data_IF_633072414922
#
_entry.id   IF_633072414922
#
_cell.length_a   1.000
_cell.length_b   1.000
_cell.length_c   1.000
_cell.angle_alpha   90.00
_cell.angle_beta   90.00
_cell.angle_gamma   90.00
#
_symmetry.space_group_name_H-M   'P 1'
#
loop_
_entity.id
_entity.type
_entity.pdbx_description
1 polymer ?
#
# COMPACT_ATOMS: atom_id res chain seq x y z
N UNK A 1 4.20 17.77 -14.16
CA UNK A 1 4.15 18.51 -13.22
C UNK A 1 4.08 18.39 -11.73
N UNK A 2 4.50 19.74 -11.17
CA UNK A 2 4.77 19.69 -9.81
C UNK A 2 3.81 19.50 -8.68
N UNK A 3 3.58 19.48 -7.41
CA UNK A 3 2.38 19.34 -6.39
C UNK A 3 2.70 20.03 -5.20
N UNK A 4 2.61 21.02 -4.66
CA UNK A 4 3.08 21.60 -3.26
C UNK A 4 2.50 20.78 -2.01
N UNK A 5 3.42 20.62 -1.29
CA UNK A 5 3.45 20.02 0.11
C UNK A 5 3.48 20.94 1.06
N UNK A 6 2.55 20.19 2.35
CA UNK A 6 2.48 20.99 3.81
C UNK A 6 3.53 20.11 4.44
N UNK A 7 3.64 20.94 5.62
CA UNK A 7 4.51 20.31 7.35
C UNK A 7 3.15 19.54 7.41
N UNK A 8 3.79 18.26 7.87
CA UNK A 8 2.92 17.33 8.29
C UNK A 8 2.34 16.64 7.33
N UNK A 9 2.07 16.50 5.36
CA UNK A 9 2.05 16.00 4.53
C UNK A 9 3.01 14.77 4.57
N UNK A 10 2.97 13.22 4.19
CA UNK A 10 3.18 11.94 4.14
C UNK A 10 3.23 11.80 2.92
N UNK A 11 4.67 11.49 2.27
CA UNK A 11 4.91 11.36 1.49
C UNK A 11 5.51 9.75 0.84
N UNK A 12 4.63 9.13 0.41
CA UNK A 12 4.62 7.55 0.51
C UNK A 12 4.84 7.03 -0.76
N UNK A 13 5.87 6.39 -1.27
CA UNK A 13 6.81 5.97 -2.42
C UNK A 13 7.14 4.42 -2.16
N UNK A 14 6.13 3.39 -3.58
CA UNK A 14 6.79 1.94 -3.32
C UNK A 14 6.56 1.53 -4.73
N UNK A 15 7.33 0.53 -5.09
CA UNK A 15 7.06 -0.51 -6.35
C UNK A 15 5.62 -0.32 -6.64
N UNK A 16 5.26 -0.97 -7.55
CA UNK A 16 4.36 -1.69 -7.97
C UNK A 16 3.31 -2.86 -7.06
N UNK A 17 4.31 -3.72 -6.89
CA UNK A 17 3.87 -4.71 -5.43
C UNK A 17 3.24 -4.47 -4.26
N UNK A 18 3.29 -3.40 -4.36
CA UNK A 18 2.70 -2.25 -2.48
C UNK A 18 1.24 -2.05 -3.34
N UNK A 19 1.15 -1.41 -4.38
CA UNK A 19 -0.22 -0.87 -4.84
C UNK A 19 -1.18 -1.91 -5.57
N UNK A 20 -0.34 -3.03 -6.02
CA UNK A 20 -1.06 -4.37 -6.67
C UNK A 20 -1.88 -5.29 -5.90
N UNK A 21 -0.99 -5.36 -4.55
CA UNK A 21 -1.93 -6.16 -3.48
C UNK A 21 -2.17 -5.23 -2.21
N UNK A 22 -2.57 -4.26 -2.06
CA UNK A 22 -3.21 -2.81 -1.08
C UNK A 22 -3.71 -2.62 -1.64
N UNK A 23 -5.22 -2.07 -1.16
CA UNK A 23 -6.41 -1.08 -1.39
C UNK A 23 -5.79 0.14 -0.80
N UNK A 24 -5.99 1.65 -1.27
CA UNK A 24 -5.79 3.30 -0.42
C UNK A 24 -5.76 2.67 0.94
N UNK A 25 -7.64 2.28 1.12
CA UNK A 25 -7.84 2.21 2.67
C UNK A 25 -7.35 1.50 3.59
N UNK A 26 -6.08 0.71 2.97
CA UNK A 26 -5.51 -0.73 3.66
C UNK A 26 -4.17 0.47 4.17
N UNK A 27 -3.75 1.09 2.81
CA UNK A 27 -2.45 1.64 3.07
C UNK A 27 -2.00 3.05 4.43
N UNK A 28 -4.07 3.38 4.10
CA UNK A 28 -4.35 4.94 5.11
C UNK A 28 -4.02 4.01 6.49
N UNK A 29 -4.84 2.54 6.56
CA UNK A 29 -4.91 2.38 8.33
C UNK A 29 -3.19 2.10 8.81
N UNK A 30 -2.68 1.74 7.53
CA UNK A 30 -1.17 1.42 8.42
C UNK A 30 -0.01 3.14 8.74
N UNK A 31 -0.52 3.87 7.83
CA UNK A 31 -0.12 5.03 7.97
C UNK A 31 -0.62 6.00 8.84
N UNK A 32 -1.81 5.64 9.66
CA UNK A 32 -2.02 6.82 10.55
C UNK A 32 -1.58 5.98 12.08
N UNK A 33 -0.62 4.55 11.76
CA UNK A 33 -0.22 4.07 12.95
C UNK A 33 1.15 4.43 12.96
N UNK A 34 1.49 5.96 12.42
CA UNK A 34 2.63 6.43 12.51
C UNK A 34 2.30 7.26 13.59
N UNK A 35 2.92 7.29 14.72
CA UNK A 35 3.00 7.96 16.09
C UNK A 35 3.90 9.60 15.86
N UNK A 36 4.77 9.30 15.47
CA UNK A 36 5.54 10.88 15.06
C UNK A 36 7.10 10.66 13.98
N UNK A 37 7.51 11.83 13.90
CA UNK A 37 8.01 11.77 12.31
C UNK A 37 9.50 11.47 12.98
N UNK A 38 9.72 10.85 13.90
CA UNK A 38 10.94 10.28 14.42
C UNK A 38 11.23 9.18 13.02
N UNK A 39 12.94 8.85 13.15
CA UNK A 39 13.14 7.57 12.20
C UNK A 39 12.74 6.18 12.59
N UNK A 40 12.52 5.72 13.77
CA UNK A 40 12.16 4.85 14.21
C UNK A 40 10.61 4.07 13.92
N UNK A 41 9.75 5.62 14.25
CA UNK A 41 8.14 4.89 13.64
C UNK A 41 7.98 5.28 12.45
N UNK A 42 8.84 5.90 11.61
CA UNK A 42 8.51 6.19 10.02
C UNK A 42 9.43 4.64 9.28
N UNK A 43 10.49 4.08 9.88
CA UNK A 43 10.84 2.67 9.46
C UNK A 43 9.66 1.56 9.80
N UNK A 44 9.18 1.50 11.37
CA UNK A 44 8.36 0.61 11.46
C UNK A 44 6.79 0.57 10.41
N UNK A 45 6.44 2.04 10.58
CA UNK A 45 5.49 2.07 9.50
C UNK A 45 5.64 1.18 8.05
N UNK A 46 6.35 2.31 7.50
CA UNK A 46 7.20 1.58 6.15
C UNK A 46 7.48 -0.04 6.15
N UNK A 47 7.65 -0.94 7.16
CA UNK A 47 7.98 -2.21 7.37
C UNK A 47 6.50 -2.81 7.52
N UNK A 48 5.79 -2.49 7.82
CA UNK A 48 4.26 -2.47 8.73
C UNK A 48 3.61 -2.73 6.91
N UNK A 49 3.46 -1.50 6.12
CA UNK A 49 2.88 -1.68 5.38
C UNK A 49 3.87 -2.37 3.88
N UNK A 50 4.90 -2.85 4.26
CA UNK A 50 5.33 -4.02 3.25
C UNK A 50 5.37 -5.11 3.69
N UNK A 51 5.53 -5.58 4.56
CA UNK A 51 4.79 -6.62 5.22
C UNK A 51 3.85 -6.96 4.86
N UNK A 52 2.88 -6.40 4.91
CA UNK A 52 0.98 -6.54 4.81
C UNK A 52 0.87 -6.86 3.24
N UNK A 53 1.76 -6.04 2.42
CA UNK A 53 1.55 -6.33 0.80
C UNK A 53 1.89 -7.19 0.78
N UNK A 54 3.20 -8.07 1.43
CA UNK A 54 3.83 -8.89 1.20
C UNK A 54 3.00 -10.36 1.66
N UNK A 55 2.28 -9.73 2.55
CA UNK A 55 1.28 -11.42 3.34
C UNK A 55 -0.09 -11.38 2.35
N UNK A 56 -0.70 -9.99 1.86
CA UNK A 56 -1.84 -10.24 0.78
C UNK A 56 -1.13 -10.44 -0.84
N UNK A 57 -0.30 -10.26 -1.18
CA UNK A 57 0.42 -11.19 -2.06
C UNK A 57 0.49 -12.50 -2.03
N UNK A 58 0.95 -13.32 -1.24
CA UNK A 58 0.70 -14.83 -1.15
C UNK A 58 -0.69 -15.14 -1.14
N UNK A 59 -1.58 -14.34 -0.62
CA UNK A 59 -2.65 -15.03 -0.53
C UNK A 59 -3.61 -15.24 -1.39
N UNK A 60 -4.08 -16.99 -2.41
CA UNK A 60 -4.59 -16.76 -3.43
C UNK A 60 -6.66 -16.70 -3.38
N UNK A 61 -6.55 -16.22 -2.32
CA UNK A 61 -7.92 -16.44 -1.98
C UNK A 61 -8.92 -14.49 -2.11
N UNK A 62 -7.12 -14.25 -2.19
CA UNK A 62 -7.34 -12.34 -1.92
C UNK A 62 -7.56 -12.17 -3.21
N UNK A 63 -8.90 -11.08 -3.55
CA UNK A 63 -8.98 -10.13 -4.61
C UNK A 63 -8.09 -9.22 -4.77
N UNK A 64 -6.84 -9.21 -4.93
CA UNK A 64 -5.90 -7.76 -5.10
C UNK A 64 -6.33 -6.52 -5.82
N UNK A 65 -6.29 -5.54 -5.58
CA UNK A 65 -6.35 -4.74 -6.61
C UNK A 65 -5.79 -4.27 -8.18
N UNK A 66 -4.55 -5.55 -8.11
CA UNK A 66 -4.14 -6.15 -9.47
C UNK A 66 -5.15 -7.09 -10.00
N UNK A 67 -5.98 -8.03 -9.14
CA UNK A 67 -6.70 -9.33 -9.79
C UNK A 67 -7.96 -8.34 -10.09
N UNK A 68 -8.33 -7.72 -9.12
CA UNK A 68 -9.84 -7.47 -9.64
C UNK A 68 -9.78 -6.59 -10.71
N UNK A 69 -8.28 -5.26 -11.27
CA UNK A 69 -8.04 -4.71 -12.77
C UNK A 69 -7.85 -5.85 -13.71
N UNK A 70 -7.51 -6.92 -13.57
CA UNK A 70 -7.64 -8.29 -14.45
C UNK A 70 -8.66 -8.54 -14.76
N UNK A 71 -9.22 -8.53 -13.58
CA UNK A 71 -11.20 -9.31 -13.81
C UNK A 71 -11.41 -8.37 -14.92
N UNK A 72 -11.91 -6.99 -14.16
CA UNK A 72 -12.69 -5.85 -14.92
C UNK A 72 -12.15 -5.80 -16.44
N UNK A 73 -11.06 -6.13 -16.85
CA UNK A 73 -10.14 -6.44 -18.35
C UNK A 73 -10.51 -7.16 -18.67
N UNK A 74 -11.23 -8.09 -18.11
CA UNK A 74 -11.56 -9.48 -18.71
C UNK A 74 -10.47 -10.98 -18.87
N UNK A 75 -9.87 -10.71 -17.91
CA UNK A 75 -8.50 -11.75 -17.43
C UNK A 75 -9.51 -12.47 -16.90
N UNK A 76 -10.03 -13.35 -16.55
CA UNK A 76 -10.92 -14.42 -15.83
C UNK A 76 -9.56 -15.42 -15.24
N UNK A 77 -9.06 -15.02 -14.06
CA UNK A 77 -7.70 -15.91 -13.39
C UNK A 77 -9.55 -16.62 -12.51
N UNK A 78 -9.71 -18.02 -13.77
CA UNK A 78 -10.55 -19.32 -12.41
C UNK A 78 -9.20 -20.31 -11.89
#
# INVERSE_FOLDING_TARGET
>A
SSFDVQLGDIILTATDGLFDNMPDYMILQELKKLKNTNYESIQQTAKSIAEQAHVLAYDPNYMSPFAQFACDNGLNVR
#
